data_IF_699704007034
#
_entry.id   IF_699704007034
#
_cell.length_a   1.000
_cell.length_b   1.000
_cell.length_c   1.000
_cell.angle_alpha   90.00
_cell.angle_beta   90.00
_cell.angle_gamma   90.00
#
_symmetry.space_group_name_H-M   'P 1'
#
loop_
_entity.id
_entity.type
_entity.pdbx_description
1 polymer ?
#
# COMPACT_ATOMS: atom_id res chain seq x y z
N UNK A 1 8.12 18.42 -31.63
CA UNK A 1 6.92 17.45 -30.84
C UNK A 1 6.98 16.79 -29.77
N UNK A 2 7.87 17.23 -28.57
CA UNK A 2 7.94 16.06 -27.53
C UNK A 2 8.47 17.31 -26.39
N UNK A 3 6.80 17.51 -26.14
CA UNK A 3 6.06 18.32 -24.24
C UNK A 3 5.18 17.42 -24.32
N UNK A 4 5.74 16.47 -23.42
CA UNK A 4 4.27 15.08 -23.03
C UNK A 4 5.33 15.00 -21.43
N UNK A 5 6.04 15.15 -21.18
CA UNK A 5 6.75 15.29 -20.05
C UNK A 5 5.90 16.38 -18.72
N UNK A 6 5.49 17.39 -19.17
CA UNK A 6 5.61 19.01 -18.10
C UNK A 6 3.89 18.58 -17.22
N UNK A 7 2.96 18.27 -17.60
CA UNK A 7 1.37 18.42 -17.61
C UNK A 7 0.89 17.08 -16.83
N UNK A 8 1.28 15.91 -16.18
CA UNK A 8 0.58 15.50 -15.10
C UNK A 8 0.50 15.07 -14.10
N UNK A 9 1.34 15.34 -13.14
CA UNK A 9 1.23 15.03 -11.91
C UNK A 9 0.71 16.61 -10.70
N UNK A 10 -0.58 16.73 -10.93
CA UNK A 10 -1.32 17.55 -10.28
C UNK A 10 -2.15 16.94 -9.28
N UNK A 11 -2.48 15.31 -9.01
CA UNK A 11 -2.64 14.46 -8.10
C UNK A 11 -2.41 13.13 -8.70
N UNK A 12 -1.95 12.15 -7.87
CA UNK A 12 -2.12 10.87 -7.44
C UNK A 12 -2.77 10.49 -7.43
N UNK A 13 -3.47 9.54 -8.06
CA UNK A 13 -4.75 8.93 -7.99
C UNK A 13 -4.36 6.81 -7.43
N UNK A 14 -3.96 7.03 -6.03
CA UNK A 14 -4.08 5.70 -5.29
C UNK A 14 -5.15 4.96 -5.30
N UNK A 15 -5.23 3.36 -5.68
CA UNK A 15 -5.80 2.27 -5.21
C UNK A 15 -5.44 1.64 -4.87
N UNK A 16 -6.44 2.07 -3.42
CA UNK A 16 -5.77 0.87 -1.99
C UNK A 16 -6.35 -0.57 -2.21
N UNK A 17 -5.44 -1.40 -1.99
CA UNK A 17 -5.61 -3.05 -1.60
C UNK A 17 -5.42 -3.28 -0.48
N UNK A 18 -6.86 -3.91 0.49
CA UNK A 18 -6.53 -4.30 1.55
C UNK A 18 -6.55 -5.56 2.31
N UNK A 19 -5.63 -6.46 2.06
CA UNK A 19 -6.01 -7.78 2.77
C UNK A 19 -6.20 -7.97 4.62
N UNK A 20 -7.44 -8.16 4.37
CA UNK A 20 -7.77 -8.43 6.33
C UNK A 20 -8.28 -9.99 6.32
N UNK A 21 -7.56 -10.65 5.82
CA UNK A 21 -7.95 -12.32 6.40
C UNK A 21 -7.65 -12.39 7.92
N UNK A 22 -8.47 -12.46 8.85
CA UNK A 22 -8.36 -13.03 10.52
C UNK A 22 -7.34 -13.09 11.03
N UNK A 23 -7.00 -12.91 11.90
CA UNK A 23 -5.56 -13.38 12.84
C UNK A 23 -4.27 -12.78 12.54
N UNK A 24 -3.37 -12.25 11.69
CA UNK A 24 -2.58 -11.72 11.40
C UNK A 24 -2.04 -10.29 12.05
N UNK A 25 -3.50 -9.34 11.38
CA UNK A 25 -3.28 -8.38 12.10
C UNK A 25 -4.40 -7.96 13.05
N UNK A 26 -4.38 -8.81 13.91
CA UNK A 26 -4.90 -8.74 15.16
C UNK A 26 -4.04 -9.24 16.43
N UNK A 27 -3.46 -10.45 15.71
CA UNK A 27 -2.68 -11.42 16.90
C UNK A 27 -1.04 -10.17 16.96
N UNK A 28 -0.47 -9.86 16.08
CA UNK A 28 0.77 -9.64 15.72
C UNK A 28 0.97 -7.99 16.82
N UNK A 29 -0.55 -7.44 16.83
CA UNK A 29 -0.78 -6.11 17.52
C UNK A 29 -1.18 -6.42 19.15
N UNK A 30 -1.86 -7.22 19.48
CA UNK A 30 -2.12 -7.52 20.87
C UNK A 30 -1.08 -8.07 21.66
N UNK A 31 -0.35 -9.08 21.11
CA UNK A 31 0.45 -9.63 22.07
C UNK A 31 1.92 -8.62 22.59
N UNK A 32 2.18 -7.56 21.92
CA UNK A 32 3.34 -6.96 22.02
C UNK A 32 3.06 -5.48 22.69
N UNK A 33 1.44 -4.80 22.74
CA UNK A 33 1.46 -3.48 23.34
C UNK A 33 0.65 -3.29 24.52
N UNK A 34 -0.54 -4.13 24.48
CA UNK A 34 -1.16 -3.86 25.98
C UNK A 34 -2.01 -5.29 27.06
N UNK A 35 -1.88 -6.58 26.41
CA UNK A 35 -2.20 -7.54 27.47
C UNK A 35 -3.89 -7.39 27.53
N UNK A 36 -5.09 -6.81 26.71
CA UNK A 36 -5.87 -6.53 26.70
C UNK A 36 -6.55 -7.45 26.29
N UNK A 37 -8.08 -8.19 26.29
CA UNK A 37 -8.56 -9.15 25.65
C UNK A 37 -8.97 -8.51 24.14
N UNK A 38 -9.24 -9.81 23.04
CA UNK A 38 -10.27 -9.67 22.20
C UNK A 38 -10.91 -8.19 21.70
N UNK A 39 -10.40 -7.65 21.14
CA UNK A 39 -11.31 -6.83 20.21
C UNK A 39 -11.17 -7.10 18.61
N UNK A 40 -12.10 -7.69 18.55
CA UNK A 40 -12.24 -8.19 17.06
C UNK A 40 -12.21 -6.52 16.49
N UNK A 41 -11.43 -6.14 15.55
CA UNK A 41 -11.33 -5.01 14.75
C UNK A 41 -12.58 -5.19 13.29
N UNK A 42 -13.59 -4.08 13.57
CA UNK A 42 -14.55 -3.96 12.92
C UNK A 42 -13.78 -3.35 11.67
N UNK A 43 -14.23 -4.37 10.39
CA UNK A 43 -13.81 -3.93 9.11
C UNK A 43 -13.62 -2.08 8.59
N UNK A 44 -14.69 -1.82 9.18
CA UNK A 44 -14.17 -0.37 9.50
C UNK A 44 -13.20 0.65 10.10
N UNK A 45 -12.93 0.14 10.92
CA UNK A 45 -11.47 0.17 11.79
C UNK A 45 -10.50 0.05 11.03
N UNK A 46 -9.99 -0.67 10.48
CA UNK A 46 -8.63 -1.32 9.80
C UNK A 46 -8.48 -0.17 8.40
N UNK A 47 -9.90 0.17 7.85
CA UNK A 47 -9.98 0.56 6.79
C UNK A 47 -9.92 2.12 7.29
N UNK A 48 -10.47 2.61 8.00
CA UNK A 48 -10.30 4.16 8.54
C UNK A 48 -8.06 4.25 9.26
N UNK A 49 -8.00 3.72 9.76
CA UNK A 49 -6.28 3.87 10.18
C UNK A 49 -5.52 3.87 8.51
N UNK A 50 -5.82 2.92 7.83
CA UNK A 50 -4.67 3.09 6.90
C UNK A 50 -5.30 4.01 5.84
N UNK A 51 -6.32 4.53 5.79
CA UNK A 51 -7.04 5.91 5.17
C UNK A 51 -6.20 7.31 5.94
N UNK A 52 -5.87 7.22 6.99
CA UNK A 52 -5.11 8.05 8.39
C UNK A 52 -3.26 7.84 7.76
N UNK A 53 -3.32 6.49 7.59
CA UNK A 53 -1.98 6.54 7.30
C UNK A 53 -1.52 7.25 5.63
N UNK A 54 -2.17 7.12 4.54
CA UNK A 54 -2.39 7.92 3.35
C UNK A 54 -2.58 9.31 3.34
N UNK A 55 -3.64 9.63 4.56
CA UNK A 55 -3.23 11.00 4.95
C UNK A 55 -2.03 11.75 5.54
N UNK A 56 -1.38 10.82 6.66
CA UNK A 56 -0.33 11.10 6.78
C UNK A 56 0.98 11.40 5.62
N UNK A 57 0.95 10.77 4.76
CA UNK A 57 1.87 10.18 3.30
C UNK A 57 1.49 11.41 2.50
N UNK A 58 0.01 11.74 2.87
CA UNK A 58 -0.44 13.29 1.79
C UNK A 58 0.63 14.71 1.71
N UNK A 59 0.11 14.48 3.34
CA UNK A 59 0.94 15.54 4.10
C UNK A 59 2.28 16.06 4.05
N UNK A 60 3.41 14.49 3.69
CA UNK A 60 4.69 14.48 3.13
C UNK A 60 4.90 14.85 2.10
N UNK A 61 4.12 13.63 1.14
CA UNK A 61 4.26 14.76 -0.30
C UNK A 61 4.17 15.94 -0.95
N UNK A 62 2.89 16.81 -0.31
CA UNK A 62 2.38 17.58 -0.38
C UNK A 62 3.00 18.83 -0.33
N UNK A 63 4.45 18.97 0.78
CA UNK A 63 5.13 19.70 1.53
C UNK A 63 6.00 19.15 0.37
N UNK A 64 6.84 18.02 0.44
CA UNK A 64 7.70 18.10 0.21
C UNK A 64 8.01 18.16 -1.52
N UNK A 65 7.11 17.53 -2.12
CA UNK A 65 6.90 17.40 -3.62
C UNK A 65 6.19 18.01 -4.61
N UNK A 66 5.27 19.02 -3.74
CA UNK A 66 4.17 19.32 -4.27
C UNK A 66 3.27 18.15 -5.20
N UNK A 67 3.19 17.01 -4.84
CA UNK A 67 2.05 16.17 -4.99
C UNK A 67 1.32 15.71 -4.10
N UNK A 68 0.00 15.30 -4.66
CA UNK A 68 -1.25 15.02 -3.67
C UNK A 68 -1.60 14.01 -3.96
N UNK A 69 -1.74 13.05 -3.13
CA UNK A 69 -2.14 11.57 -2.53
C UNK A 69 -3.69 11.48 -3.02
N UNK A 70 -4.10 10.86 -3.44
CA UNK A 70 -6.26 10.77 -3.53
C UNK A 70 -6.18 9.11 -3.08
N UNK A 71 -6.98 8.56 -2.69
CA UNK A 71 -7.48 7.38 -2.32
C UNK A 71 -8.68 7.49 -3.63
N UNK A 72 -8.94 6.45 -4.83
CA UNK A 72 -9.78 6.75 -5.90
C UNK A 72 -10.85 5.18 -5.50
N UNK A 73 -10.36 4.08 -4.94
CA UNK A 73 -10.79 3.41 -4.89
C UNK A 73 -10.32 2.56 -3.47
N UNK A 74 -10.61 1.79 -2.76
CA UNK A 74 -10.37 0.97 -1.32
C UNK A 74 -11.14 -0.55 -1.58
N UNK A 75 -10.20 -1.65 -1.55
CA UNK A 75 -11.07 -2.66 -1.30
C UNK A 75 -10.39 -3.71 -0.13
N UNK A 76 -11.26 -4.11 0.76
CA UNK A 76 -11.16 -5.32 1.45
C UNK A 76 -11.46 -6.45 1.03
N UNK A 77 -10.19 -7.57 1.28
CA UNK A 77 -10.52 -8.99 1.21
C UNK A 77 -10.60 -9.89 2.69
N UNK A 78 -12.20 -9.57 3.08
CA UNK A 78 -12.41 -10.56 4.14
C UNK A 78 -12.75 -12.36 4.06
N UNK A 79 -12.67 -12.83 2.85
CA UNK A 79 -13.32 -13.71 2.75
C UNK A 79 -11.98 -14.71 2.12
N UNK A 80 -11.71 -14.25 1.39
CA UNK A 80 -10.66 -15.08 0.32
C UNK A 80 -9.48 -14.49 0.21
N UNK A 81 -8.20 -15.24 -0.16
CA UNK A 81 -7.21 -13.97 -0.68
C UNK A 81 -6.89 -14.16 -1.91
N UNK A 82 -6.78 -13.35 -2.24
CA UNK A 82 -6.65 -12.85 -4.00
C UNK A 82 -5.24 -13.06 -4.44
N UNK A 83 -4.65 -13.31 -3.87
CA UNK A 83 -2.97 -12.99 -4.29
C UNK A 83 -2.46 -14.76 -3.37
N UNK A 84 -1.29 -15.35 -3.62
CA UNK A 84 -0.42 -16.08 -2.83
C UNK A 84 0.61 -15.29 -2.02
N UNK A 85 0.70 -15.07 -1.02
CA UNK A 85 1.99 -14.45 -0.11
C UNK A 85 2.68 -16.02 0.67
N UNK A 86 3.80 -15.48 -0.34
CA UNK A 86 5.17 -15.97 -0.36
C UNK A 86 5.89 -15.54 0.54
N UNK A 87 6.83 -16.31 1.35
CA UNK A 87 8.20 -15.45 1.74
C UNK A 87 8.80 -14.60 1.52
N UNK A 88 8.91 -14.80 -0.22
CA UNK A 88 9.90 -13.83 -0.82
C UNK A 88 8.79 -12.87 -1.23
N UNK A 89 9.21 -11.65 -1.08
CA UNK A 89 9.01 -10.42 -1.06
C UNK A 89 8.47 -10.34 -2.84
N UNK A 90 9.89 -10.33 -3.47
CA UNK A 90 9.35 -10.02 -5.53
C UNK A 90 8.51 -10.96 -5.77
N UNK A 91 8.01 -12.23 -5.55
CA UNK A 91 7.08 -13.60 -6.06
C UNK A 91 5.86 -12.78 -4.99
N UNK A 92 5.79 -12.45 -4.08
CA UNK A 92 4.41 -11.67 -3.63
C UNK A 92 3.89 -10.52 -4.66
N UNK A 93 5.38 -9.51 -4.51
CA UNK A 93 4.88 -8.62 -5.57
C UNK A 93 4.39 -8.88 -7.41
N UNK A 94 5.03 -9.75 -7.96
CA UNK A 94 4.33 -10.58 -8.72
C UNK A 94 2.95 -10.40 -9.03
N UNK A 95 2.54 -11.14 -7.90
CA UNK A 95 1.30 -11.54 -7.71
C UNK A 95 0.41 -10.13 -7.35
N UNK A 96 0.85 -9.62 -6.90
CA UNK A 96 0.02 -7.80 -6.98
C UNK A 96 -0.19 -7.42 -8.09
N UNK A 97 1.02 -7.32 -9.06
CA UNK A 97 0.88 -6.51 -10.24
C UNK A 97 0.00 -7.33 -11.12
N UNK A 98 -0.06 -9.07 -11.25
CA UNK A 98 -0.84 -9.75 -11.94
C UNK A 98 -2.27 -9.13 -11.38
N UNK A 99 -2.52 -9.09 -10.17
CA UNK A 99 -4.03 -8.51 -9.57
C UNK A 99 -4.55 -7.35 -10.28
N UNK A 100 -3.26 -6.88 -10.13
CA UNK A 100 -3.91 -5.04 -10.25
C UNK A 100 -3.98 -4.49 -12.08
N UNK A 101 -3.38 -5.82 -12.72
CA UNK A 101 -3.55 -5.55 -14.27
C UNK A 101 -4.68 -6.11 -14.77
N UNK A 102 -5.21 -7.27 -13.72
CA UNK A 102 -5.94 -8.28 -14.32
C UNK A 102 -7.81 -7.68 -13.74
N UNK A 103 -7.46 -7.42 -12.69
CA UNK A 103 -9.11 -7.82 -11.43
C UNK A 103 -9.40 -6.16 -11.55
N UNK A 104 -8.41 -5.20 -11.02
CA UNK A 104 -8.83 -4.05 -11.11
C UNK A 104 -8.27 -2.84 -12.45
N UNK A 105 -7.83 -3.31 -13.55
CA UNK A 105 -7.82 -2.41 -14.59
C UNK A 105 -8.75 -1.63 -15.05
N UNK A 106 -9.55 -2.08 -14.59
CA UNK A 106 -10.64 -1.15 -14.89
C UNK A 106 -11.13 -0.14 -14.42
N UNK A 107 -10.00 0.26 -13.13
CA UNK A 107 -10.67 1.12 -12.39
C UNK A 107 -9.21 2.54 -13.00
N UNK A 108 -9.52 3.47 -12.96
CA UNK A 108 -8.28 4.57 -13.81
C UNK A 108 -7.49 4.81 -11.92
N UNK A 109 -6.53 4.72 -12.08
CA UNK A 109 -5.32 4.89 -11.15
C UNK A 109 -4.09 4.99 -11.79
N UNK A 110 -3.32 5.65 -11.10
CA UNK A 110 -2.42 6.09 -11.36
C UNK A 110 -0.77 5.04 -10.31
N UNK A 111 -1.41 4.25 -9.03
CA UNK A 111 -0.34 3.55 -8.43
C UNK A 111 -1.81 3.03 -7.59
N UNK A 112 -0.80 1.53 -7.49
CA UNK A 112 -2.02 0.26 -6.28
C UNK A 112 -1.27 0.35 -4.74
N UNK A 113 -1.69 0.75 -3.81
CA UNK A 113 -0.94 0.47 -2.70
C UNK A 113 -1.86 -1.20 -2.08
N UNK A 114 -0.86 -2.76 -1.78
CA UNK A 114 -1.50 -3.61 -1.37
C UNK A 114 -1.24 -3.65 0.05
N UNK A 115 -1.84 -3.44 1.30
CA UNK A 115 -1.44 -3.88 2.67
C UNK A 115 -1.69 -5.25 3.17
N UNK A 116 -0.86 -6.15 3.74
CA UNK A 116 -0.34 -7.30 4.22
C UNK A 116 0.15 -7.58 5.60
N UNK A 117 -0.58 -8.21 6.47
CA UNK A 117 0.11 -9.06 7.84
C UNK A 117 1.01 -9.76 7.28
N UNK A 118 1.42 -10.20 6.08
CA UNK A 118 2.83 -11.53 5.84
C UNK A 118 3.50 -10.99 6.21
N UNK A 119 4.19 -11.76 7.12
CA UNK A 119 6.04 -12.04 6.93
C UNK A 119 6.72 -12.92 6.66
N UNK A 120 7.89 -12.02 5.55
CA UNK A 120 8.70 -12.10 4.67
C UNK A 120 10.19 -12.73 5.35
N UNK A 121 11.14 -13.01 4.36
CA UNK A 121 11.91 -13.85 4.77
C UNK A 121 12.96 -13.08 5.77
N UNK A 122 13.53 -12.10 4.71
CA UNK A 122 14.34 -11.08 4.68
C UNK A 122 14.11 -9.85 5.65
N UNK A 123 12.80 -10.21 6.22
CA UNK A 123 12.20 -8.88 7.26
C UNK A 123 12.06 -7.67 6.64
N UNK A 124 11.69 -7.67 5.33
CA UNK A 124 11.17 -6.53 4.02
C UNK A 124 10.09 -6.10 5.07
N UNK A 125 9.98 -5.06 5.30
CA UNK A 125 8.54 -4.13 5.32
C UNK A 125 8.08 -3.65 4.12
N UNK A 126 8.65 -3.22 3.19
CA UNK A 126 8.07 -2.99 1.85
C UNK A 126 8.43 -3.07 0.43
N UNK A 127 7.76 -3.04 -0.67
CA UNK A 127 8.26 -3.67 -1.61
C UNK A 127 7.65 -2.14 -2.96
N UNK A 128 7.69 -2.28 -4.02
CA UNK A 128 7.46 -1.55 -5.27
C UNK A 128 7.90 -1.52 -6.61
N UNK A 129 6.43 -1.52 -7.31
CA UNK A 129 7.52 -1.70 -9.17
C UNK A 129 7.87 -0.48 -8.85
N UNK A 130 10.22 -0.03 -9.24
CA UNK A 130 10.44 1.52 -9.25
C UNK A 130 9.85 1.65 -10.22
N UNK A 131 9.72 3.33 -10.56
CA UNK A 131 9.67 4.23 -11.54
C UNK A 131 7.93 3.88 -12.45
N UNK A 132 7.55 3.21 -12.09
CA UNK A 132 5.87 2.25 -12.91
C UNK A 132 4.76 3.33 -12.12
N UNK A 133 4.86 4.59 -11.41
CA UNK A 133 3.63 5.29 -11.33
C UNK A 133 3.16 6.20 -12.82
N UNK A 134 1.40 5.53 -13.33
CA UNK A 134 0.68 5.87 -14.31
C UNK A 134 0.94 4.75 -15.21
N UNK A 135 1.63 3.70 -15.05
CA UNK A 135 1.12 2.29 -15.53
C UNK A 135 0.24 1.94 -14.79
N UNK A 136 -0.44 0.56 -15.77
CA UNK A 136 -0.99 -0.55 -15.22
C UNK A 136 -0.23 -1.25 -14.40
N UNK A 137 0.90 -1.31 -14.30
CA UNK A 137 1.73 -2.36 -13.31
C UNK A 137 2.18 -1.85 -11.86
N UNK A 138 1.88 -0.45 -11.87
CA UNK A 138 2.22 0.60 -10.62
C UNK A 138 1.75 -0.06 -9.51
N UNK A 139 2.49 -0.69 -8.86
CA UNK A 139 1.90 -1.41 -7.32
C UNK A 139 2.80 -1.28 -6.32
N UNK A 140 2.27 -1.33 -4.91
CA UNK A 140 3.66 -1.26 -3.92
C UNK A 140 3.06 -1.78 -2.82
N UNK A 141 3.50 -2.92 -1.94
CA UNK A 141 3.73 -3.71 -1.10
C UNK A 141 3.87 -3.78 0.25
N UNK A 142 3.45 -3.55 0.99
CA UNK A 142 3.50 -2.54 2.58
C UNK A 142 2.67 -3.39 3.40
N UNK A 143 3.75 -3.75 4.57
CA UNK A 143 3.96 -4.55 5.33
C UNK A 143 3.12 -4.26 6.89
N UNK A 144 2.04 -4.78 7.02
CA UNK A 144 1.36 -3.89 8.32
C UNK A 144 2.80 -4.35 9.40
N UNK A 145 3.32 -3.24 10.18
CA UNK A 145 3.98 -3.26 11.17
C UNK A 145 3.16 -2.46 12.45
N UNK A 146 3.54 -1.45 12.37
CA UNK A 146 2.69 -0.30 13.90
C UNK A 146 2.20 0.66 12.85
N UNK A 147 0.89 1.31 13.49
CA UNK A 147 -0.07 2.11 13.35
C UNK A 147 1.24 3.75 13.04
N UNK A 148 2.10 3.50 14.15
CA UNK A 148 3.38 5.48 14.00
C UNK A 148 3.84 5.35 12.58
N UNK A 149 4.45 3.68 11.95
CA UNK A 149 5.68 3.52 11.16
C UNK A 149 4.91 3.40 9.48
N UNK A 150 3.41 2.90 9.66
CA UNK A 150 2.88 2.56 8.34
C UNK A 150 2.59 3.76 7.18
N UNK A 151 2.58 5.13 7.98
CA UNK A 151 2.37 6.29 7.07
C UNK A 151 3.86 6.59 6.65
N UNK A 152 5.20 6.29 7.01
CA UNK A 152 6.38 6.24 6.60
C UNK A 152 6.83 5.43 5.39
N UNK A 153 6.17 3.99 5.44
CA UNK A 153 6.30 2.75 4.92
C UNK A 153 5.32 3.56 3.53
N UNK A 154 4.46 3.61 3.52
CA UNK A 154 3.71 4.07 2.36
C UNK A 154 4.77 5.33 1.53
N UNK A 155 4.87 6.07 2.06
CA UNK A 155 5.57 7.00 1.53
C UNK A 155 7.36 6.33 0.97
N UNK A 156 7.63 5.84 1.35
CA UNK A 156 8.67 4.90 1.37
C UNK A 156 8.39 4.33 -0.15
N UNK A 157 7.18 3.24 -0.09
CA UNK A 157 7.17 2.80 -1.26
C UNK A 157 6.21 3.72 -2.24
N UNK A 158 5.95 4.90 -1.99
CA UNK A 158 5.62 6.06 -3.35
C UNK A 158 6.28 6.44 -4.20
N UNK A 159 7.50 6.83 -2.97
CA UNK A 159 9.15 7.65 -3.36
C UNK A 159 9.71 6.29 -4.45
N UNK A 160 9.87 4.85 -4.35
CA UNK A 160 10.35 4.72 -4.70
C UNK A 160 9.44 4.21 -6.18
N UNK A 161 8.24 3.86 -6.07
CA UNK A 161 7.05 3.97 -7.17
C UNK A 161 7.24 5.53 -8.17
N UNK A 162 8.03 6.42 -7.47
CA UNK A 162 8.06 7.87 -8.56
C UNK A 162 9.38 7.32 -9.37
N UNK A 163 10.50 6.91 -8.91
CA UNK A 163 11.43 6.37 -8.90
C UNK A 163 12.97 7.20 -8.14
N UNK A 164 12.29 8.23 -7.38
CA UNK A 164 12.67 8.68 -6.27
C UNK A 164 13.86 7.57 -5.43
N UNK A 165 14.86 7.41 -5.22
CA UNK A 165 15.63 7.10 -3.74
C UNK A 165 16.18 7.90 -3.34
N UNK A 166 15.59 8.17 -1.83
CA UNK A 166 16.29 8.67 -0.64
C UNK A 166 16.85 7.65 -0.53
N UNK A 167 18.54 7.71 -0.50
CA UNK A 167 20.09 6.84 -0.36
C UNK A 167 19.64 5.61 -1.20
#
# INVERSE_FOLDING_TARGET
MRALIEQSIQATRICMIIRVIDSLLTDTYYKRLLGVKQHGYSDENSLTYMLEAINVADLMFSRDLNVRLSVVYAEIWLDVQRIDLFEDIERTMSGVVDYSTGHIYNIAKDASILFTGGSFANHEAINSVFRSICTARAAALVKFSHLFEMHFSVAESMTNAQGLKFW
#
